data_IF_546912968074
#
_entry.id   IF_546912968074
#
_cell.length_a   1.000
_cell.length_b   1.000
_cell.length_c   1.000
_cell.angle_alpha   90.00
_cell.angle_beta   90.00
_cell.angle_gamma   90.00
#
_symmetry.space_group_name_H-M   'P 1'
#
loop_
_entity.id
_entity.type
_entity.pdbx_description
1 polymer ?
#
# COMPACT_ATOMS: atom_id res chain seq x y z
N UNK A 1 2.57 -18.37 -6.65
CA UNK A 1 2.31 -18.49 -8.25
C UNK A 1 1.90 -17.35 -9.01
N UNK A 2 1.16 -16.63 -9.21
CA UNK A 2 0.62 -15.66 -9.88
C UNK A 2 0.96 -14.32 -9.23
N UNK A 3 1.59 -13.67 -8.40
CA UNK A 3 2.04 -12.77 -7.68
C UNK A 3 3.85 -12.88 -8.54
N UNK A 4 4.35 -14.41 -8.20
CA UNK A 4 6.30 -14.27 -8.90
C UNK A 4 5.80 -14.14 -10.37
N UNK A 5 4.66 -14.75 -11.31
CA UNK A 5 4.39 -14.36 -13.04
C UNK A 5 4.23 -12.93 -13.28
N UNK A 6 3.66 -12.21 -12.52
CA UNK A 6 3.54 -10.31 -12.81
C UNK A 6 4.99 -10.13 -12.56
N UNK A 7 5.57 -10.77 -11.35
CA UNK A 7 7.50 -9.67 -11.51
C UNK A 7 8.34 -10.16 -12.37
N UNK A 8 7.77 -11.67 -12.64
CA UNK A 8 8.78 -12.20 -13.93
C UNK A 8 8.17 -11.04 -14.97
N UNK A 9 6.74 -11.02 -15.28
CA UNK A 9 6.46 -9.90 -16.62
C UNK A 9 7.10 -8.51 -16.43
N UNK A 10 7.43 -7.99 -15.85
CA UNK A 10 7.33 -6.60 -14.89
C UNK A 10 9.13 -6.61 -15.24
N UNK A 11 10.15 -7.64 -14.87
CA UNK A 11 11.22 -8.15 -15.50
C UNK A 11 11.70 -7.94 -17.13
N UNK A 12 10.52 -8.78 -17.56
CA UNK A 12 10.85 -8.31 -19.21
C UNK A 12 10.33 -6.81 -19.98
N UNK A 13 9.47 -6.41 -19.10
CA UNK A 13 8.39 -5.53 -20.08
C UNK A 13 9.31 -4.04 -19.67
N UNK A 14 10.31 -4.11 -18.23
CA UNK A 14 10.98 -2.59 -18.28
C UNK A 14 11.85 -2.67 -19.38
N UNK A 15 12.65 -3.27 -18.78
CA UNK A 15 13.68 -3.26 -20.25
C UNK A 15 13.26 -3.02 -21.72
N UNK A 16 12.14 -3.47 -22.17
CA UNK A 16 11.44 -3.50 -22.92
C UNK A 16 11.05 -1.66 -23.61
N UNK A 17 10.06 -1.13 -22.85
CA UNK A 17 9.79 -0.04 -22.23
C UNK A 17 10.86 1.04 -22.25
N UNK A 18 12.21 0.51 -21.62
CA UNK A 18 13.12 1.46 -21.87
C UNK A 18 14.04 1.91 -23.28
N UNK A 19 14.24 0.30 -24.12
CA UNK A 19 14.60 0.63 -25.23
C UNK A 19 13.77 0.80 -26.35
N UNK A 20 12.27 0.79 -26.40
CA UNK A 20 11.12 1.34 -27.48
C UNK A 20 10.59 2.43 -26.82
N UNK A 21 10.15 2.92 -25.73
CA UNK A 21 9.32 4.19 -25.33
C UNK A 21 7.92 3.96 -25.90
N UNK A 22 7.36 2.56 -26.07
CA UNK A 22 5.98 2.56 -26.84
C UNK A 22 4.78 2.86 -25.73
N UNK A 23 3.82 3.82 -25.66
CA UNK A 23 3.14 3.82 -24.89
C UNK A 23 2.35 2.80 -24.78
N UNK A 24 1.88 1.83 -25.42
CA UNK A 24 1.62 0.23 -25.42
C UNK A 24 2.29 -0.15 -24.27
N UNK A 25 3.42 -0.12 -24.21
CA UNK A 25 3.62 -0.87 -23.37
C UNK A 25 4.12 -0.90 -21.84
N UNK A 26 3.93 0.88 -21.72
CA UNK A 26 3.65 1.55 -20.73
C UNK A 26 2.58 1.33 -19.91
N UNK A 27 1.25 1.13 -20.96
CA UNK A 27 -0.30 0.97 -20.42
C UNK A 27 0.15 -0.53 -19.62
N UNK A 28 0.77 -1.52 -20.44
CA UNK A 28 0.52 -2.86 -20.15
C UNK A 28 1.66 -2.82 -19.10
N UNK A 29 2.65 -2.30 -18.63
CA UNK A 29 3.48 -2.32 -17.64
C UNK A 29 2.42 -1.81 -16.35
N UNK A 30 2.09 -0.59 -16.71
CA UNK A 30 0.62 -0.01 -15.30
C UNK A 30 -0.11 -0.82 -14.81
N UNK A 31 -0.72 -1.80 -16.34
CA UNK A 31 -1.81 -2.60 -15.96
C UNK A 31 -1.22 -3.71 -14.67
N UNK A 32 0.02 -4.16 -15.07
CA UNK A 32 1.00 -5.63 -14.21
C UNK A 32 1.20 -4.89 -12.94
N UNK A 33 1.71 -4.24 -12.62
CA UNK A 33 2.14 -2.91 -11.56
C UNK A 33 0.41 -3.00 -10.68
N UNK A 34 -0.67 -2.59 -11.20
CA UNK A 34 -2.02 -2.53 -10.55
C UNK A 34 -2.46 -3.76 -9.89
N UNK A 35 -2.21 -5.02 -10.63
CA UNK A 35 -2.07 -6.69 -10.52
C UNK A 35 -1.15 -6.94 -9.26
N UNK A 36 -0.02 -6.65 -8.96
CA UNK A 36 1.38 -7.30 -8.55
C UNK A 36 1.21 -7.34 -6.89
N UNK A 37 0.01 -6.17 -6.58
CA UNK A 37 -0.38 -6.28 -4.78
C UNK A 37 0.34 -5.49 -4.35
N UNK A 38 0.06 -5.14 -3.01
CA UNK A 38 -0.38 -3.63 -2.06
C UNK A 38 1.76 -3.24 -2.32
N UNK A 39 2.32 -3.76 -2.32
CA UNK A 39 3.76 -3.75 -2.39
C UNK A 39 4.42 -3.16 -3.18
N UNK A 40 3.91 -3.38 -4.30
CA UNK A 40 4.79 -2.65 -5.30
C UNK A 40 4.17 -1.32 -5.86
N UNK A 41 2.80 -1.81 -5.46
CA UNK A 41 1.79 -0.36 -5.63
C UNK A 41 3.11 0.53 -4.93
N UNK A 42 2.81 0.48 -3.82
CA UNK A 42 3.41 1.50 -2.51
C UNK A 42 4.61 1.84 -2.63
N UNK A 43 5.68 0.47 -3.40
CA UNK A 43 7.25 0.87 -3.75
C UNK A 43 7.00 1.84 -5.11
N UNK A 44 6.29 1.88 -6.16
CA UNK A 44 5.86 2.90 -7.02
C UNK A 44 5.62 4.35 -6.74
N UNK A 45 4.79 4.26 -5.41
CA UNK A 45 4.48 5.68 -4.60
C UNK A 45 5.49 6.24 -4.14
N UNK A 46 6.43 5.41 -3.27
CA UNK A 46 7.48 6.06 -2.45
C UNK A 46 8.60 6.32 -3.89
N UNK A 47 8.71 5.27 -4.81
CA UNK A 47 10.20 5.53 -5.32
C UNK A 47 9.60 6.57 -6.71
N UNK A 48 8.71 7.27 -6.86
CA UNK A 48 8.59 7.94 -8.30
C UNK A 48 8.87 9.04 -7.80
N UNK A 49 8.36 9.86 -7.03
CA UNK A 49 8.94 11.16 -6.43
C UNK A 49 10.09 11.24 -6.62
N UNK A 50 11.14 10.67 -5.84
CA UNK A 50 12.38 10.49 -5.56
C UNK A 50 13.28 10.64 -7.23
N UNK A 51 12.82 9.76 -7.84
CA UNK A 51 13.03 9.30 -9.62
C UNK A 51 12.58 10.56 -10.12
N UNK A 52 11.40 11.51 -10.08
CA UNK A 52 11.01 12.20 -10.68
C UNK A 52 12.22 13.52 -10.68
N UNK A 53 12.45 13.84 -8.99
CA UNK A 53 13.48 14.92 -8.59
C UNK A 53 15.23 14.53 -9.63
N UNK A 54 15.21 13.34 -9.53
CA UNK A 54 16.63 12.88 -10.55
C UNK A 54 16.41 13.25 -11.61
N UNK A 55 15.49 12.87 -12.55
CA UNK A 55 15.83 12.64 -13.89
C UNK A 55 14.76 13.08 -14.57
N UNK A 56 14.03 14.16 -13.74
CA UNK A 56 12.38 15.14 -14.46
C UNK A 56 11.60 14.20 -15.57
N UNK A 57 11.00 13.18 -15.02
CA UNK A 57 10.32 12.53 -15.66
C UNK A 57 9.11 12.59 -16.59
N UNK A 58 8.94 12.42 -17.33
CA UNK A 58 6.99 12.66 -18.66
C UNK A 58 5.92 13.04 -17.06
N UNK A 59 5.63 14.51 -17.27
CA UNK A 59 4.29 14.44 -16.27
C UNK A 59 3.08 13.84 -16.76
N UNK A 60 3.26 13.55 -17.79
CA UNK A 60 1.83 12.51 -18.47
C UNK A 60 2.15 11.12 -17.93
N UNK A 61 3.00 10.38 -17.90
CA UNK A 61 3.64 9.50 -17.37
C UNK A 61 3.02 9.43 -15.87
N UNK A 62 3.89 10.61 -14.78
CA UNK A 62 3.53 10.65 -13.57
C UNK A 62 2.26 10.62 -13.39
N UNK A 63 1.20 11.55 -14.22
CA UNK A 63 -0.22 11.08 -14.08
C UNK A 63 -1.00 10.14 -13.74
N UNK A 64 -0.40 9.32 -15.09
CA UNK A 64 -1.40 8.22 -15.32
C UNK A 64 -0.15 7.11 -14.07
N UNK A 65 0.86 7.29 -13.40
CA UNK A 65 1.10 6.62 -11.85
C UNK A 65 0.62 6.69 -11.02
N UNK A 66 0.08 7.95 -10.86
CA UNK A 66 -0.89 8.36 -9.37
C UNK A 66 -1.70 8.24 -9.85
N UNK A 67 -2.44 7.77 -10.53
CA UNK A 67 -3.89 6.73 -10.82
C UNK A 67 -4.09 5.50 -10.51
N UNK A 68 -2.84 5.01 -9.91
CA UNK A 68 -2.50 3.92 -9.26
C UNK A 68 -2.59 4.00 -7.92
N UNK A 69 -2.28 5.17 -7.46
CA UNK A 69 -2.64 5.73 -5.89
C UNK A 69 -3.67 5.36 -5.29
N UNK A 70 -4.62 5.90 -6.10
CA UNK A 70 -5.64 6.52 -5.19
C UNK A 70 -7.32 5.41 -5.33
N UNK A 71 -6.71 4.66 -6.20
CA UNK A 71 -8.31 3.36 -6.83
C UNK A 71 -7.93 2.06 -6.62
N UNK A 72 -7.01 1.27 -5.09
CA UNK A 72 -6.34 0.18 -5.29
C UNK A 72 -7.75 -0.39 -5.45
N UNK A 73 -7.60 -1.70 -5.63
CA UNK A 73 -9.10 -2.49 -5.65
C UNK A 73 -9.20 -2.87 -4.30
N UNK A 74 -10.31 -3.05 -3.81
CA UNK A 74 -10.92 -3.29 -2.46
C UNK A 74 -10.92 -5.13 -2.21
N UNK A 75 -10.99 -5.21 -0.97
CA UNK A 75 -10.90 -6.38 -0.91
C UNK A 75 -12.15 -6.76 0.06
N UNK A 76 -12.88 -8.56 -0.09
CA UNK A 76 -13.73 -8.83 -0.10
C UNK A 76 -14.58 -8.20 1.60
N UNK A 77 -15.41 -7.81 1.66
CA UNK A 77 -16.74 -7.85 3.28
C UNK A 77 -16.47 -9.01 3.86
N UNK A 78 -16.38 -10.37 3.06
CA UNK A 78 -16.22 -11.82 3.80
C UNK A 78 -14.76 -11.36 4.96
N UNK A 79 -13.62 -10.91 3.90
CA UNK A 79 -12.35 -11.24 4.21
C UNK A 79 -12.51 -10.42 5.40
N UNK A 80 -13.14 -8.92 5.53
CA UNK A 80 -13.49 -7.99 6.38
C UNK A 80 -13.87 -8.49 7.62
N UNK A 81 -14.92 -8.92 7.55
CA UNK A 81 -15.25 -10.05 8.61
C UNK A 81 -14.76 -10.95 9.45
N UNK A 82 -14.28 -11.83 8.60
CA UNK A 82 -13.33 -12.73 9.11
C UNK A 82 -11.98 -11.99 9.89
N UNK A 83 -11.71 -10.99 9.22
CA UNK A 83 -10.33 -10.21 10.31
C UNK A 83 -11.44 -9.66 11.59
N UNK A 84 -12.19 -9.57 10.97
CA UNK A 84 -12.55 -8.46 12.49
C UNK A 84 -13.23 -9.53 13.54
N UNK A 85 -14.13 -10.56 13.38
CA UNK A 85 -14.19 -12.15 13.92
C UNK A 85 -13.05 -12.46 15.22
N UNK A 86 -11.85 -12.79 14.10
CA UNK A 86 -10.90 -12.98 14.90
C UNK A 86 -10.25 -12.50 15.97
N UNK A 87 -9.93 -11.12 16.18
CA UNK A 87 -9.52 -10.17 16.42
C UNK A 87 -10.34 -9.31 17.42
N UNK A 88 -12.23 -9.50 17.53
CA UNK A 88 -12.38 -9.10 18.46
C UNK A 88 -13.60 -10.24 18.86
N UNK A 89 -13.51 -11.31 18.35
CA UNK A 89 -14.46 -13.03 18.93
C UNK A 89 -15.92 -12.23 18.85
N UNK A 90 -16.17 -11.28 17.81
CA UNK A 90 -17.97 -11.23 17.68
C UNK A 90 -17.96 -11.11 15.75
N UNK A 91 -19.22 -10.98 16.07
CA UNK A 91 -19.48 -10.24 14.03
C UNK A 91 -19.64 -8.96 13.87
N UNK A 92 -18.91 -8.47 12.96
CA UNK A 92 -19.27 -6.73 12.74
C UNK A 92 -20.56 -6.14 12.37
N UNK A 93 -21.25 -7.83 11.87
CA UNK A 93 -22.70 -7.13 11.97
C UNK A 93 -23.77 -7.24 13.13
N UNK A 94 -23.19 -7.83 14.61
CA UNK A 94 -24.03 -7.70 15.39
C UNK A 94 -23.83 -6.48 16.17
N UNK A 95 -22.94 -5.69 15.87
CA UNK A 95 -22.49 -4.65 16.55
C UNK A 95 -22.71 -3.43 15.78
N UNK A 96 -22.68 -3.47 14.52
CA UNK A 96 -22.64 -1.97 13.68
C UNK A 96 -24.40 -2.42 12.47
N UNK A 97 -25.24 -1.46 12.80
CA UNK A 97 -26.06 -1.07 11.75
C UNK A 97 -26.14 -0.99 10.09
N UNK A 98 -25.03 -0.25 10.62
CA UNK A 98 -24.38 0.03 9.01
C UNK A 98 -23.03 0.23 8.59
N UNK A 99 -22.11 -0.80 7.39
CA UNK A 99 -21.13 -0.92 7.04
C UNK A 99 -21.17 -0.12 5.45
N UNK A 100 -20.31 1.01 5.24
CA UNK A 100 -19.89 1.24 4.20
C UNK A 100 -18.51 1.42 3.63
N UNK A 101 -18.39 1.18 2.25
CA UNK A 101 -17.11 0.83 1.84
C UNK A 101 -16.71 2.38 1.29
N UNK A 102 -15.74 3.41 2.14
CA UNK A 102 -15.73 4.85 1.54
C UNK A 102 -14.03 4.67 1.01
N UNK A 103 -13.48 4.12 1.27
CA UNK A 103 -11.78 4.22 0.52
C UNK A 103 -11.12 2.98 0.67
N UNK A 104 -10.00 2.55 -0.62
CA UNK A 104 -9.21 1.65 -0.69
C UNK A 104 -7.66 2.07 -0.93
N UNK A 105 -6.81 2.08 -0.13
CA UNK A 105 -5.84 2.81 -0.38
C UNK A 105 -4.64 1.15 0.00
N UNK A 106 -3.03 1.50 -0.83
CA UNK A 106 -2.48 0.70 -1.28
C UNK A 106 -1.97 -0.31 -0.19
N UNK A 107 -2.42 -0.27 0.73
CA UNK A 107 -2.20 -0.94 2.47
C UNK A 107 -3.63 -1.41 2.92
N UNK A 108 -4.58 -0.69 2.97
CA UNK A 108 -5.46 -0.86 3.94
C UNK A 108 -6.97 -0.68 3.12
N UNK A 109 -7.83 -1.34 3.85
CA UNK A 109 -9.19 -0.86 3.20
C UNK A 109 -9.92 0.39 4.39
N UNK A 110 -10.51 1.19 3.85
CA UNK A 110 -11.11 1.55 5.60
C UNK A 110 -13.11 1.92 5.15
N UNK A 111 -13.63 1.58 5.77
CA UNK A 111 -15.05 1.54 6.30
C UNK A 111 -15.90 2.54 6.88
N UNK A 112 -16.73 2.85 6.62
CA UNK A 112 -17.93 4.13 7.50
C UNK A 112 -19.17 2.77 8.03
N UNK A 113 -18.90 2.84 9.50
CA UNK A 113 -19.87 2.25 10.16
C UNK A 113 -20.57 3.21 10.94
N UNK A 114 -21.67 2.33 11.51
CA UNK A 114 -22.53 3.16 12.46
C UNK A 114 -23.19 2.10 13.70
N UNK A 115 -22.50 2.69 14.83
CA UNK A 115 -23.38 1.65 15.97
C UNK A 115 -24.58 1.96 15.88
N UNK A 116 -25.26 1.10 17.46
CA UNK A 116 -26.62 1.26 17.54
C UNK A 116 -27.13 2.27 18.28
N UNK A 117 -26.09 3.49 18.44
CA UNK A 117 -26.31 4.73 19.33
C UNK A 117 -26.72 5.98 17.88
N UNK A 118 -26.23 5.04 16.55
CA UNK A 118 -25.79 6.33 15.32
C UNK A 118 -24.41 6.62 15.14
N UNK A 119 -23.74 6.71 16.46
CA UNK A 119 -22.76 7.26 16.18
C UNK A 119 -21.63 6.77 14.99
N UNK A 120 -20.85 7.61 14.06
CA UNK A 120 -20.33 7.13 12.90
C UNK A 120 -19.11 7.20 13.65
N UNK A 121 -18.05 5.39 13.04
CA UNK A 121 -16.86 5.22 13.40
C UNK A 121 -16.32 4.58 11.82
N UNK A 122 -14.55 5.23 11.59
CA UNK A 122 -13.97 4.96 10.81
C UNK A 122 -13.41 3.19 11.16
N UNK A 123 -13.49 2.13 10.26
CA UNK A 123 -12.72 1.32 10.49
C UNK A 123 -11.79 0.70 9.39
N UNK A 124 -10.23 0.80 10.19
CA UNK A 124 -9.50 0.09 8.38
C UNK A 124 -9.03 -1.41 9.01
N UNK A 125 -8.71 -1.79 8.13
CA UNK A 125 -8.45 -3.24 7.46
C UNK A 125 -7.42 -3.28 6.93
N UNK A 126 -6.41 -4.06 6.88
CA UNK A 126 -5.21 -4.17 6.36
C UNK A 126 -5.43 -5.37 4.79
N UNK A 127 -5.05 -5.42 3.95
CA UNK A 127 -4.97 -6.13 2.31
C UNK A 127 -4.69 -7.22 2.79
N UNK A 128 -5.23 -8.54 2.49
CA UNK A 128 -5.01 -9.80 2.89
C UNK A 128 -3.79 -9.54 2.05
N UNK A 129 -2.80 -10.62 2.60
CA UNK A 129 -1.41 -11.58 1.72
C UNK A 129 -0.45 -10.42 1.79
N UNK A 130 -0.29 -9.03 2.46
CA UNK A 130 0.45 -8.45 2.21
C UNK A 130 1.64 -9.02 2.61
N UNK A 131 1.81 -9.64 4.13
CA UNK A 131 3.02 -10.49 4.18
C UNK A 131 3.91 -11.40 3.27
N UNK A 132 2.82 -12.00 2.81
CA UNK A 132 3.01 -12.99 1.76
C UNK A 132 3.89 -11.74 0.03
N UNK A 133 3.25 -11.04 -0.22
CA UNK A 133 4.16 -9.79 -0.67
C UNK A 133 5.15 -9.23 -0.85
N UNK A 134 5.09 -8.81 0.24
CA UNK A 134 6.79 -8.28 1.22
C UNK A 134 7.43 -9.16 1.22
N UNK A 135 7.32 -10.56 1.56
CA UNK A 135 8.24 -11.76 1.48
C UNK A 135 8.76 -11.83 -0.22
N UNK A 136 7.54 -12.07 -0.94
CA UNK A 136 8.06 -12.00 -1.94
C UNK A 136 8.63 -10.82 -2.95
N UNK A 137 8.81 -9.85 -2.58
CA UNK A 137 9.31 -8.33 -2.75
C UNK A 137 10.90 -8.32 -2.49
N UNK A 138 10.93 -8.98 -1.17
CA UNK A 138 12.50 -9.21 -0.92
C UNK A 138 12.96 -10.35 -1.06
N UNK A 139 12.28 -11.58 -1.46
CA UNK A 139 13.09 -12.46 -2.20
C UNK A 139 13.67 -12.39 -3.69
N UNK A 140 12.98 -11.33 -4.19
CA UNK A 140 13.04 -10.81 -5.51
C UNK A 140 14.47 -9.86 -5.79
N UNK A 141 14.19 -9.15 -4.45
CA UNK A 141 15.54 -8.26 -4.19
C UNK A 141 16.83 -8.76 -4.03
N UNK A 142 16.71 -10.23 -3.48
CA UNK A 142 17.72 -11.07 -2.34
C UNK A 142 18.28 -11.60 -4.16
N UNK A 143 17.71 -11.80 -5.21
CA UNK A 143 17.78 -12.95 -6.22
C UNK A 143 18.77 -11.63 -7.32
N UNK A 144 18.30 -10.52 -7.11
CA UNK A 144 18.90 -9.43 -8.09
C UNK A 144 20.06 -8.83 -7.28
N UNK A 145 20.36 -8.68 -6.23
CA UNK A 145 21.59 -8.76 -5.32
C UNK A 145 22.77 -9.77 -5.38
N UNK A 146 22.56 -11.11 -5.72
CA UNK A 146 23.39 -12.02 -6.20
C UNK A 146 23.92 -12.07 -7.47
N UNK A 147 23.46 -11.02 -8.42
CA UNK A 147 23.91 -11.19 -9.99
C UNK A 147 24.30 -9.74 -9.82
N UNK A 148 25.77 -9.53 -9.61
CA UNK A 148 26.50 -8.50 -9.69
C UNK A 148 26.27 -7.78 -10.97
N UNK A 149 26.38 -7.88 -12.20
CA UNK A 149 26.34 -6.72 -13.13
C UNK A 149 25.05 -6.11 -12.92
N UNK A 150 23.83 -6.62 -12.72
CA UNK A 150 22.57 -6.50 -12.70
C UNK A 150 21.99 -5.66 -11.81
N UNK A 151 22.70 -5.53 -10.12
CA UNK A 151 23.02 -5.14 -9.09
C UNK A 151 23.03 -3.64 -9.36
N UNK A 152 24.89 -4.05 -9.95
CA UNK A 152 25.39 -2.60 -9.79
C UNK A 152 25.11 -1.63 -10.97
N UNK A 153 24.26 -2.10 -12.33
CA UNK A 153 23.27 -1.34 -13.17
C UNK A 153 22.51 -0.68 -12.42
N UNK A 154 21.54 -1.50 -11.34
CA UNK A 154 19.96 -0.50 -10.59
C UNK A 154 20.90 -0.31 -9.96
N UNK A 155 22.01 0.20 -9.04
CA UNK A 155 22.55 0.85 -8.46
C UNK A 155 22.87 2.21 -8.75
N UNK A 156 23.17 2.33 -10.05
CA UNK A 156 23.71 3.46 -11.14
C UNK A 156 22.04 4.23 -11.35
N UNK A 157 21.48 3.60 -11.83
CA UNK A 157 20.19 4.17 -12.73
C UNK A 157 18.90 4.28 -11.48
N UNK A 158 18.90 3.49 -10.42
CA UNK A 158 18.29 3.64 -9.74
C UNK A 158 19.02 3.82 -7.93
N UNK A 159 19.33 4.96 -7.88
CA UNK A 159 20.05 4.80 -6.80
C UNK A 159 19.14 5.18 -5.34
N UNK A 160 17.96 4.37 -5.20
CA UNK A 160 17.30 4.42 -3.89
C UNK A 160 17.26 3.48 -2.86
N UNK A 161 17.98 3.90 -1.93
CA UNK A 161 17.85 2.52 -0.55
C UNK A 161 17.10 2.08 0.14
N UNK A 162 16.84 1.03 -1.17
CA UNK A 162 15.28 -0.30 -0.80
C UNK A 162 15.40 -0.34 0.55
N UNK A 163 16.24 -0.52 1.74
CA UNK A 163 15.99 -0.79 3.10
C UNK A 163 15.26 0.48 3.84
N UNK A 164 14.99 1.45 3.17
CA UNK A 164 14.32 2.18 4.26
C UNK A 164 12.85 2.52 3.43
N UNK A 165 12.88 1.96 2.20
CA UNK A 165 11.20 1.49 1.82
C UNK A 165 10.77 0.20 2.34
N UNK A 166 11.60 -0.70 2.98
CA UNK A 166 11.05 -1.91 3.67
C UNK A 166 11.17 -1.34 5.09
N UNK A 167 11.71 0.00 5.80
CA UNK A 167 11.42 -0.25 7.05
C UNK A 167 9.83 1.02 7.40
N UNK A 168 9.70 1.80 6.26
CA UNK A 168 8.79 3.01 5.61
C UNK A 168 7.23 1.67 5.97
N UNK A 169 7.71 0.87 4.92
CA UNK A 169 6.21 0.16 4.55
C UNK A 169 6.08 -1.11 5.58
N UNK A 170 7.37 -1.37 6.55
CA UNK A 170 6.83 -2.11 7.32
C UNK A 170 6.02 -1.14 8.69
N UNK A 171 6.60 0.28 9.00
CA UNK A 171 6.06 0.43 10.04
C UNK A 171 4.19 0.89 9.59
N UNK A 172 4.00 1.22 8.15
CA UNK A 172 3.01 1.66 7.17
C UNK A 172 1.99 0.23 8.15
N UNK A 173 2.29 -0.67 7.87
CA UNK A 173 1.50 -2.14 8.11
C UNK A 173 1.34 -1.94 9.48
N UNK A 174 1.64 -1.78 10.28
CA UNK A 174 1.84 -1.81 11.68
C UNK A 174 0.45 -0.83 12.04
N UNK A 175 -0.73 -1.26 12.36
CA UNK A 175 -1.68 -0.66 12.91
C UNK A 175 -1.43 -0.08 14.48
N UNK A 176 -0.61 -0.76 15.29
CA UNK A 176 -0.26 -0.24 16.59
C UNK A 176 0.37 0.99 16.18
N UNK A 177 1.53 1.13 15.45
CA UNK A 177 2.42 2.22 15.34
C UNK A 177 1.17 3.20 15.12
N UNK A 178 -0.03 3.19 13.90
CA UNK A 178 -0.83 4.63 13.21
C UNK A 178 -1.53 4.74 14.73
N UNK A 179 -2.14 3.83 15.54
CA UNK A 179 -2.48 3.87 16.40
C UNK A 179 -2.25 4.80 18.23
N UNK A 180 -0.64 4.36 17.66
CA UNK A 180 -0.12 4.83 18.84
C UNK A 180 0.31 6.25 18.47
N UNK A 181 0.78 6.59 17.33
CA UNK A 181 0.81 8.07 16.22
C UNK A 181 -0.47 8.68 16.59
N UNK A 182 -1.95 8.26 16.61
CA UNK A 182 -3.18 8.64 16.95
C UNK A 182 -3.32 10.06 18.19
N UNK A 183 -3.11 8.77 19.15
CA UNK A 183 -3.30 8.91 20.98
C UNK A 183 -1.80 10.12 20.78
N UNK A 184 -0.53 10.06 20.30
CA UNK A 184 0.57 11.41 20.58
C UNK A 184 -0.25 12.33 20.08
N UNK A 185 -0.84 12.92 18.58
CA UNK A 185 -1.14 13.75 18.23
C UNK A 185 -2.40 14.13 19.07
N UNK A 186 -3.47 13.19 19.30
CA UNK A 186 -4.52 13.69 20.45
C UNK A 186 -4.10 14.62 21.81
N UNK A 187 -2.89 13.64 22.40
CA UNK A 187 -2.41 14.72 23.29
C UNK A 187 -1.70 16.11 23.10
N UNK A 188 -0.83 16.16 21.49
CA UNK A 188 -0.38 17.73 21.25
C UNK A 188 -1.26 18.76 20.92
N UNK A 189 -2.36 18.13 20.15
CA UNK A 189 -3.52 19.31 19.60
C UNK A 189 -4.68 19.21 20.78
N UNK A 190 -4.74 18.73 21.74
CA UNK A 190 -5.54 18.69 22.40
C UNK A 190 -6.85 20.34 23.02
N UNK A 191 -5.78 21.05 23.07
CA UNK A 191 -6.39 22.58 23.13
C UNK A 191 -6.16 23.66 21.99
N UNK A 192 -6.47 22.51 20.84
CA UNK A 192 -6.06 22.85 19.80
C UNK A 192 -7.49 23.13 18.82
N UNK A 193 -8.75 24.30 18.86
CA UNK A 193 -9.65 24.57 18.17
C UNK A 193 -10.17 24.24 16.76
N UNK A 194 -8.82 24.18 16.01
CA UNK A 194 -8.79 24.15 14.79
C UNK A 194 -8.53 22.50 13.97
N UNK A 195 -8.10 21.81 14.71
CA UNK A 195 -7.46 20.55 14.91
C UNK A 195 -8.43 19.27 15.83
N UNK A 196 -9.40 18.76 14.89
CA UNK A 196 -9.50 17.54 15.27
C UNK A 196 -9.18 16.09 14.88
N UNK A 197 -8.10 15.61 15.86
CA UNK A 197 -7.75 14.13 16.09
C UNK A 197 -9.11 13.31 16.69
N UNK A 198 -9.28 11.77 15.57
CA UNK A 198 -10.52 11.21 16.07
C UNK A 198 -10.35 10.32 17.22
N UNK A 199 -11.04 9.79 18.07
CA UNK A 199 -10.62 9.23 18.97
C UNK A 199 -10.52 7.53 18.78
N UNK A 200 -9.39 6.85 19.41
CA UNK A 200 -9.07 5.54 18.76
C UNK A 200 -9.70 4.68 19.89
N UNK A 201 -10.69 3.85 19.01
CA UNK A 201 -11.81 3.55 19.89
C UNK A 201 -11.18 2.02 20.23
N UNK A 202 -10.18 1.52 19.38
CA UNK A 202 -9.63 -0.05 19.60
C UNK A 202 -8.96 0.02 18.50
N UNK A 203 -7.76 -1.29 18.98
CA UNK A 203 -6.72 -1.55 17.82
C UNK A 203 -6.30 -3.02 18.10
N UNK A 204 -6.07 -3.47 17.14
CA UNK A 204 -5.38 -5.07 17.46
C UNK A 204 -4.33 -5.65 15.78
N UNK A 205 -3.45 -6.01 16.59
CA UNK A 205 -2.54 -6.92 15.46
C UNK A 205 -3.55 -7.82 14.67
N UNK A 206 -3.19 -7.73 13.22
CA UNK A 206 -3.66 -8.51 12.64
C UNK A 206 -2.53 -9.68 12.34
#
# INVERSE_FOLDING_TARGET
MILLFTYIKLMVLLPLYYFTEYEMIFDVLLLNIKKSGSVLIKFCQWSIPRLNEMYNLDQKKIQKLEELYERCNFHSMEYTEKIYQKNFHESIYKKYDSIEEIASGSIGQVYRMKDKEGEAIALKIIHPNIDCELRTFQYILYLINLVKPIRDSIKYYFPINLTVFLEDFNSQTNLINEANNNLLFASMYRNNEYIIIPELITVSKQ
#
